data_IF_566217318565
#
_entry.id   IF_566217318565
#
_cell.length_a   1.000
_cell.length_b   1.000
_cell.length_c   1.000
_cell.angle_alpha   90.00
_cell.angle_beta   90.00
_cell.angle_gamma   90.00
#
_symmetry.space_group_name_H-M   'P 1'
#
loop_
_entity.id
_entity.type
_entity.pdbx_description
1 polymer ?
#
# COMPACT_ATOMS: atom_id res chain seq x y z
N UNK A 1 22.06 -1.34 -18.60
CA UNK A 1 20.36 -0.94 -19.23
C UNK A 1 19.64 -1.47 -17.64
N UNK A 2 20.01 -2.13 -16.92
CA UNK A 2 19.28 -2.27 -15.15
C UNK A 2 19.50 -1.07 -14.73
N UNK A 3 20.74 -0.63 -14.51
CA UNK A 3 21.13 0.29 -13.52
C UNK A 3 20.96 1.57 -13.96
N UNK A 4 20.38 1.99 -15.26
CA UNK A 4 19.73 3.23 -16.12
C UNK A 4 18.30 3.42 -15.43
N UNK A 5 17.64 1.54 -15.61
CA UNK A 5 16.51 1.78 -15.26
C UNK A 5 15.77 2.11 -13.69
N UNK A 6 16.81 1.58 -12.85
CA UNK A 6 16.43 1.94 -11.27
C UNK A 6 16.96 3.30 -11.41
N UNK A 7 17.82 3.66 -11.80
CA UNK A 7 17.93 5.44 -11.44
C UNK A 7 16.93 6.30 -12.08
N UNK A 8 16.49 5.81 -13.14
CA UNK A 8 15.13 6.29 -13.73
C UNK A 8 14.24 6.42 -12.58
N UNK A 9 13.58 5.32 -12.72
CA UNK A 9 12.38 5.12 -11.52
C UNK A 9 12.61 5.37 -9.94
N UNK A 10 13.73 5.24 -9.37
CA UNK A 10 13.99 6.22 -8.17
C UNK A 10 13.63 7.72 -8.60
N UNK A 11 14.28 8.24 -9.46
CA UNK A 11 14.04 9.46 -9.89
C UNK A 11 13.16 9.96 -10.13
N UNK A 12 12.01 9.33 -10.21
CA UNK A 12 10.67 9.36 -10.97
C UNK A 12 9.96 9.54 -9.43
N UNK A 13 10.19 7.85 -9.02
CA UNK A 13 10.08 8.25 -7.93
C UNK A 13 10.01 9.34 -6.41
N UNK A 14 10.58 9.57 -6.32
CA UNK A 14 11.43 11.03 -5.91
C UNK A 14 10.57 11.90 -6.00
N UNK A 15 10.15 12.53 -7.39
CA UNK A 15 9.81 13.55 -8.17
C UNK A 15 8.25 13.31 -7.51
N UNK A 16 7.38 11.78 -7.37
CA UNK A 16 6.23 11.71 -7.03
C UNK A 16 6.38 11.79 -5.46
N UNK A 17 6.61 11.47 -4.86
CA UNK A 17 7.04 11.89 -3.36
C UNK A 17 6.62 13.25 -3.42
N UNK A 18 7.80 14.16 -4.28
CA UNK A 18 7.49 15.64 -3.76
C UNK A 18 6.56 16.42 -4.32
N UNK A 19 5.80 15.55 -5.31
CA UNK A 19 4.44 16.46 -5.47
C UNK A 19 3.26 15.83 -4.70
N UNK A 20 3.30 15.19 -3.63
CA UNK A 20 1.86 15.24 -2.42
C UNK A 20 2.58 15.43 -1.88
N UNK A 21 3.74 16.84 -1.42
CA UNK A 21 3.90 16.81 0.31
C UNK A 21 3.18 17.69 0.99
N UNK A 22 2.04 18.12 0.56
CA UNK A 22 1.31 19.25 0.56
C UNK A 22 0.10 18.14 1.73
N UNK A 23 -0.03 17.23 0.94
CA UNK A 23 -1.11 16.20 1.80
C UNK A 23 -0.48 15.63 2.54
N UNK A 24 0.77 15.08 2.35
CA UNK A 24 1.57 14.22 3.83
C UNK A 24 1.59 15.72 4.73
N UNK A 25 2.10 16.61 4.61
CA UNK A 25 2.19 17.71 5.96
C UNK A 25 0.49 17.87 6.60
N UNK A 26 -0.76 17.70 5.41
CA UNK A 26 -1.75 17.83 6.04
C UNK A 26 -2.27 16.46 6.86
N UNK A 27 -1.61 15.35 6.51
CA UNK A 27 -2.09 14.06 7.33
C UNK A 27 -1.45 13.88 8.13
N UNK A 28 0.08 14.45 8.51
CA UNK A 28 0.95 14.10 9.26
C UNK A 28 0.24 15.34 10.49
N UNK A 29 -0.15 16.47 10.16
CA UNK A 29 -1.39 17.17 11.19
C UNK A 29 -2.34 16.59 12.15
N UNK A 30 -3.07 16.00 10.76
CA UNK A 30 -4.18 15.12 11.40
C UNK A 30 -3.86 14.06 12.11
N UNK A 31 -2.58 13.17 11.86
CA UNK A 31 -2.34 12.34 13.26
C UNK A 31 -2.05 12.89 14.09
N UNK A 32 -1.60 13.99 14.42
CA UNK A 32 -0.93 14.61 15.60
C UNK A 32 -2.28 14.80 16.25
N UNK A 33 -3.22 15.57 15.67
CA UNK A 33 -4.56 15.60 16.46
C UNK A 33 -5.22 14.20 16.86
N UNK A 34 -5.02 13.34 16.02
CA UNK A 34 -5.44 12.01 16.01
C UNK A 34 -5.19 11.37 17.75
N UNK A 35 -3.77 11.33 17.35
CA UNK A 35 -2.86 11.08 19.13
C UNK A 35 -3.10 12.15 19.92
N UNK A 36 -3.37 13.43 20.15
CA UNK A 36 -3.78 14.13 20.93
C UNK A 36 -2.11 14.76 21.66
N UNK A 37 -1.02 14.92 20.48
CA UNK A 37 -0.30 15.38 20.54
C UNK A 37 0.10 16.26 20.19
N UNK A 38 0.20 17.37 20.98
CA UNK A 38 0.92 18.87 20.90
C UNK A 38 2.21 19.61 20.96
N UNK A 39 2.81 20.44 20.67
CA UNK A 39 3.81 21.10 21.23
C UNK A 39 3.46 21.73 22.39
N UNK A 40 4.06 21.96 23.36
CA UNK A 40 3.82 22.45 24.48
C UNK A 40 3.60 24.27 24.67
N UNK A 41 3.81 24.52 23.36
CA UNK A 41 3.41 25.86 22.98
C UNK A 41 2.51 26.37 22.45
N UNK A 42 1.40 25.88 23.17
CA UNK A 42 0.16 26.71 23.49
C UNK A 42 -0.06 27.98 23.99
N UNK A 43 0.30 29.01 23.46
CA UNK A 43 -0.87 30.63 23.65
C UNK A 43 -2.22 30.10 24.20
N UNK A 44 -2.54 30.16 25.69
CA UNK A 44 -3.28 30.57 26.05
C UNK A 44 -4.19 31.27 25.55
N UNK A 45 -4.99 31.23 24.96
CA UNK A 45 -6.01 32.81 24.00
C UNK A 45 -6.00 34.01 25.16
N UNK A 46 -6.18 33.59 26.69
CA UNK A 46 -6.60 33.95 27.59
C UNK A 46 -6.40 33.70 28.62
N UNK A 47 -5.44 34.77 29.53
CA UNK A 47 -5.70 34.35 31.16
C UNK A 47 -6.65 33.15 31.97
N UNK A 48 -6.25 32.13 32.83
CA UNK A 48 -7.42 31.40 32.69
C UNK A 48 -7.96 30.54 31.87
N UNK A 49 -7.38 30.47 30.46
CA UNK A 49 -7.84 29.39 29.34
C UNK A 49 -7.80 28.52 29.59
N UNK A 50 -8.99 27.40 29.77
CA UNK A 50 -9.47 25.70 29.95
C UNK A 50 -8.09 24.85 28.51
N UNK A 51 -6.76 24.68 28.88
CA UNK A 51 -5.57 23.47 28.51
C UNK A 51 -6.33 22.55 27.82
N UNK A 52 -7.80 22.05 28.03
CA UNK A 52 -8.73 20.74 27.53
C UNK A 52 -8.76 20.52 25.74
N UNK A 53 -8.24 19.45 26.20
CA UNK A 53 -8.25 19.26 24.37
C UNK A 53 -9.67 18.42 23.77
N UNK A 54 -10.38 18.90 23.29
CA UNK A 54 -11.21 18.07 22.59
C UNK A 54 -11.38 17.07 21.77
N UNK A 55 -11.55 15.53 21.51
CA UNK A 55 -10.86 15.03 20.71
C UNK A 55 -11.90 14.73 19.89
N UNK A 56 -12.10 15.61 19.05
CA UNK A 56 -13.56 15.41 17.96
C UNK A 56 -13.02 14.54 17.01
N UNK A 57 -11.45 14.69 16.93
CA UNK A 57 -11.26 13.81 15.19
C UNK A 57 -11.31 12.39 15.31
N UNK A 58 -10.53 11.97 16.62
CA UNK A 58 -10.77 10.89 17.38
C UNK A 58 -12.13 10.10 17.26
N UNK A 59 -13.23 11.40 17.79
CA UNK A 59 -14.54 10.55 18.03
C UNK A 59 -14.86 10.55 16.46
N UNK A 60 -15.11 10.97 15.46
CA UNK A 60 -15.72 11.09 14.12
C UNK A 60 -15.03 10.00 13.26
N UNK A 61 -13.53 9.66 13.50
CA UNK A 61 -12.95 8.47 12.54
C UNK A 61 -13.51 7.61 13.54
N UNK A 62 -13.67 7.15 15.02
CA UNK A 62 -13.99 6.37 15.25
C UNK A 62 -15.47 6.25 14.77
N UNK A 63 -16.28 6.44 15.05
CA UNK A 63 -17.52 6.39 14.66
C UNK A 63 -18.22 5.63 13.24
N UNK A 64 -16.90 6.85 12.11
CA UNK A 64 -17.26 6.19 10.85
C UNK A 64 -16.41 4.96 10.96
N UNK A 65 -15.59 4.53 11.19
CA UNK A 65 -15.18 3.20 11.63
C UNK A 65 -16.09 2.01 12.08
N UNK A 66 -16.26 2.52 13.07
CA UNK A 66 -17.74 1.42 13.58
C UNK A 66 -18.54 1.30 12.54
N UNK A 67 -19.50 2.26 12.11
CA UNK A 67 -20.49 2.10 11.19
C UNK A 67 -20.04 1.55 9.97
N UNK A 68 -19.43 2.00 9.48
CA UNK A 68 -18.85 1.20 8.10
C UNK A 68 -18.27 -0.15 7.73
N UNK A 69 -17.70 -0.50 9.25
CA UNK A 69 -17.27 -2.14 9.33
C UNK A 69 -18.72 -2.72 9.47
N UNK A 70 -19.94 -2.50 10.30
CA UNK A 70 -21.19 -3.28 10.38
C UNK A 70 -21.62 -3.55 8.57
N UNK A 71 -21.72 -2.24 7.99
CA UNK A 71 -22.08 -2.48 6.85
C UNK A 71 -21.31 -3.44 5.67
N UNK A 72 -19.99 -3.15 5.64
CA UNK A 72 -19.31 -3.88 5.02
C UNK A 72 -19.17 -5.18 5.20
N UNK A 73 -18.97 -5.53 6.83
CA UNK A 73 -19.00 -7.06 7.23
C UNK A 73 -20.00 -7.46 7.66
N UNK A 74 -20.82 -7.47 7.35
CA UNK A 74 -22.04 -8.27 8.39
C UNK A 74 -22.07 -9.41 8.41
N UNK A 75 -22.57 -9.95 9.41
CA UNK A 75 -22.71 -11.37 10.45
C UNK A 75 -22.67 -12.33 9.21
N UNK A 76 -23.81 -12.45 8.30
CA UNK A 76 -23.38 -13.46 6.98
C UNK A 76 -22.67 -13.28 5.90
N UNK A 77 -21.24 -12.44 6.19
CA UNK A 77 -20.51 -12.34 5.26
C UNK A 77 -20.97 -11.46 3.90
N UNK A 78 -19.53 -10.70 3.68
CA UNK A 78 -19.75 -9.67 2.59
C UNK A 78 -20.37 -9.82 1.50
N UNK A 79 -20.13 -11.21 1.01
CA UNK A 79 -20.57 -11.68 -0.33
C UNK A 79 -21.97 -11.91 -0.70
N UNK A 80 -23.05 -11.40 -1.27
CA UNK A 80 -24.28 -11.46 -2.31
C UNK A 80 -23.98 -12.10 -3.66
N UNK A 81 -24.57 -13.20 -4.11
CA UNK A 81 -25.16 -13.28 -5.39
C UNK A 81 -25.99 -13.16 -6.07
N UNK A 82 -25.98 -12.79 -7.30
CA UNK A 82 -27.14 -12.42 -8.39
C UNK A 82 -26.82 -12.83 -9.55
N UNK A 83 -28.18 -13.46 -9.99
CA UNK A 83 -28.36 -15.03 -11.55
C UNK A 83 -29.08 -13.49 -12.33
N UNK A 84 -27.91 -13.28 -13.43
CA UNK A 84 -27.97 -12.90 -14.49
C UNK A 84 -28.85 -13.82 -15.65
N UNK A 85 -29.64 -13.41 -15.73
CA UNK A 85 -30.78 -14.46 -16.91
C UNK A 85 -31.42 -15.29 -16.31
N UNK A 86 -32.11 -16.36 -17.04
CA UNK A 86 -33.07 -17.39 -16.21
C UNK A 86 -32.48 -18.09 -15.29
N UNK A 87 -33.46 -17.52 -14.25
CA UNK A 87 -33.93 -18.05 -12.60
C UNK A 87 -34.45 -20.00 -13.06
N UNK A 88 -33.43 -21.06 -12.70
CA UNK A 88 -33.65 -22.14 -13.02
C UNK A 88 -33.52 -22.80 -11.10
N UNK A 89 -34.19 -23.98 -10.96
CA UNK A 89 -33.39 -24.32 -9.30
C UNK A 89 -32.15 -24.49 -9.79
N UNK A 90 -31.68 -25.20 -10.36
CA UNK A 90 -29.93 -25.70 -10.56
C UNK A 90 -29.26 -24.41 -10.35
N UNK A 91 -29.72 -23.26 -10.88
CA UNK A 91 -28.54 -21.88 -11.10
C UNK A 91 -29.07 -20.96 -9.59
N UNK A 92 -30.24 -21.47 -8.75
CA UNK A 92 -30.35 -20.82 -7.75
C UNK A 92 -29.50 -21.56 -6.51
N UNK A 93 -29.34 -22.84 -6.58
CA UNK A 93 -28.46 -23.91 -6.13
C UNK A 93 -27.39 -23.66 -6.16
N UNK A 94 -26.54 -23.47 -7.10
CA UNK A 94 -25.55 -22.83 -7.56
C UNK A 94 -24.94 -21.68 -7.13
N UNK A 95 -25.67 -20.77 -7.08
CA UNK A 95 -25.86 -19.20 -6.48
C UNK A 95 -25.72 -19.08 -5.15
N UNK A 96 -26.07 -20.06 -4.53
CA UNK A 96 -26.19 -20.32 -2.72
C UNK A 96 -25.09 -20.94 -2.90
N UNK A 97 -24.14 -22.27 -3.17
CA UNK A 97 -23.59 -22.53 -2.98
C UNK A 97 -21.65 -21.75 -3.12
N UNK A 98 -21.78 -20.80 -4.37
CA UNK A 98 -20.78 -19.98 -4.72
C UNK A 98 -20.86 -18.73 -3.26
N UNK A 99 -22.34 -18.25 -3.35
CA UNK A 99 -22.33 -17.35 -2.00
C UNK A 99 -21.31 -18.19 -0.49
N UNK A 100 -21.72 -19.33 -0.25
CA UNK A 100 -21.51 -19.52 1.54
C UNK A 100 -19.91 -19.86 0.96
N UNK A 101 -19.30 -20.80 -0.26
CA UNK A 101 -18.31 -20.83 -0.30
C UNK A 101 -17.19 -19.44 -0.08
N UNK A 102 -17.50 -18.11 -0.64
CA UNK A 102 -16.99 -16.88 -0.96
C UNK A 102 -17.07 -16.29 0.21
N UNK A 103 -18.03 -16.43 1.24
CA UNK A 103 -17.96 -16.03 2.68
C UNK A 103 -17.30 -16.90 3.24
N UNK A 104 -17.49 -17.68 3.17
CA UNK A 104 -16.33 -19.02 4.23
C UNK A 104 -14.79 -18.30 3.90
N UNK A 105 -14.63 -18.67 2.52
CA UNK A 105 -13.12 -17.97 2.15
C UNK A 105 -12.54 -17.15 2.96
N UNK A 106 -13.49 -15.69 2.24
CA UNK A 106 -13.23 -15.01 2.99
C UNK A 106 -12.99 -14.50 4.71
N UNK A 107 -14.07 -15.18 5.12
CA UNK A 107 -14.13 -14.86 6.59
C UNK A 107 -13.48 -15.96 7.73
N UNK A 108 -12.93 -17.14 6.86
CA UNK A 108 -12.55 -18.02 7.63
C UNK A 108 -10.76 -18.69 6.93
N UNK A 109 -11.16 -18.65 5.44
CA UNK A 109 -9.27 -18.90 4.81
C UNK A 109 -8.73 -17.32 4.80
N UNK A 110 -8.96 -16.22 4.28
CA UNK A 110 -8.44 -15.20 4.86
C UNK A 110 -8.34 -14.53 5.85
N UNK A 111 -7.64 -14.93 6.74
CA UNK A 111 -7.89 -14.90 8.34
C UNK A 111 -7.00 -13.12 8.34
N UNK A 112 -6.34 -12.13 7.67
CA UNK A 112 -6.12 -11.10 7.04
C UNK A 112 -7.02 -9.99 6.88
N UNK A 113 -8.35 -10.60 6.54
CA UNK A 113 -9.41 -9.65 5.60
C UNK A 113 -9.72 -8.53 6.74
N UNK A 114 -10.58 -9.62 7.50
CA UNK A 114 -10.83 -8.72 8.97
C UNK A 114 -10.56 -7.77 9.63
N UNK A 115 -9.26 -7.88 10.32
CA UNK A 115 -8.18 -6.67 10.63
C UNK A 115 -7.77 -5.57 9.94
N UNK A 116 -7.30 -6.16 8.70
CA UNK A 116 -7.02 -5.52 7.58
C UNK A 116 -8.13 -4.26 7.00
N UNK A 117 -9.23 -4.57 7.17
CA UNK A 117 -10.20 -4.38 6.75
C UNK A 117 -10.66 -2.75 7.98
N UNK A 118 -10.72 -3.69 9.05
CA UNK A 118 -10.74 -2.61 10.23
C UNK A 118 -9.83 -1.33 10.22
N UNK A 119 -8.47 -1.68 10.33
CA UNK A 119 -7.42 -0.59 10.13
C UNK A 119 -7.71 0.11 8.42
N UNK A 120 -8.20 -0.17 7.51
CA UNK A 120 -8.43 0.55 6.20
C UNK A 120 -9.44 1.18 6.55
N UNK A 121 -10.76 1.48 7.34
CA UNK A 121 -11.47 1.78 7.80
C UNK A 121 -11.59 3.36 8.84
N UNK A 122 -10.27 3.16 9.43
CA UNK A 122 -9.84 4.05 10.44
C UNK A 122 -9.08 4.71 9.81
N UNK A 123 -8.25 4.36 8.38
CA UNK A 123 -7.63 5.53 7.97
C UNK A 123 -8.10 5.98 7.09
N UNK A 124 -9.00 5.44 6.17
CA UNK A 124 -9.74 6.36 5.15
C UNK A 124 -10.38 7.79 5.74
N UNK A 125 -10.78 7.62 6.53
CA UNK A 125 -11.30 9.56 6.86
C UNK A 125 -10.39 10.56 6.75
N UNK A 126 -9.50 9.67 8.00
CA UNK A 126 -8.16 10.54 8.45
C UNK A 126 -7.25 10.88 6.55
N UNK A 127 -6.87 10.39 5.80
CA UNK A 127 -6.15 9.98 4.34
C UNK A 127 -7.15 10.66 3.22
N UNK A 128 -8.30 10.40 3.73
CA UNK A 128 -9.24 10.74 2.35
C UNK A 128 -9.42 9.92 0.97
N UNK A 129 -7.76 9.01 1.13
CA UNK A 129 -7.78 7.05 0.51
C UNK A 129 -7.29 6.31 0.95
N UNK A 130 -7.92 5.22 0.74
CA UNK A 130 -7.22 4.03 1.56
C UNK A 130 -6.83 3.26 0.00
N UNK A 131 -6.10 1.98 0.04
CA UNK A 131 -5.65 1.23 -0.76
C UNK A 131 -5.69 -0.71 -0.25
N UNK A 132 -6.32 -1.40 -0.92
CA UNK A 132 -6.05 -2.73 -0.96
C UNK A 132 -5.28 -3.40 -1.93
N UNK A 133 -4.43 -4.49 -1.64
CA UNK A 133 -3.31 -4.89 -2.54
C UNK A 133 -3.91 -6.72 -2.51
N UNK A 134 -4.65 -6.90 -3.35
CA UNK A 134 -4.95 -8.38 -3.50
C UNK A 134 -4.22 -9.42 -4.35
N UNK A 135 -3.60 -10.25 -4.02
CA UNK A 135 -3.19 -11.11 -4.99
C UNK A 135 -3.18 -12.90 -4.52
N UNK A 136 -2.38 -13.69 -5.05
CA UNK A 136 -2.72 -15.30 -4.62
C UNK A 136 -0.93 -15.01 -4.17
N UNK A 137 -0.61 -15.80 -2.77
CA UNK A 137 0.12 -16.16 -2.27
C UNK A 137 0.67 -17.46 -2.47
N UNK A 138 1.12 -17.26 -3.28
CA UNK A 138 2.03 -19.15 -3.63
C UNK A 138 2.27 -20.02 -2.31
N UNK A 139 3.14 -19.18 -1.48
CA UNK A 139 3.38 -20.19 -0.19
C UNK A 139 2.36 -20.57 0.23
N UNK A 140 1.44 -19.78 0.86
CA UNK A 140 0.32 -19.73 1.61
C UNK A 140 -0.84 -20.61 0.93
N UNK A 141 -0.95 -20.85 -0.60
CA UNK A 141 -1.75 -21.13 -1.27
C UNK A 141 -3.20 -20.74 -1.59
N UNK A 142 -3.44 -19.44 -1.04
CA UNK A 142 -4.83 -18.48 -1.48
C UNK A 142 -4.49 -17.23 -1.25
N UNK A 143 -5.49 -16.82 -1.84
CA UNK A 143 -5.94 -15.33 -1.93
C UNK A 143 -5.26 -14.58 -0.54
N UNK A 144 -5.10 -13.63 -0.76
CA UNK A 144 -4.47 -12.86 0.38
C UNK A 144 -4.67 -11.15 -0.01
N UNK A 145 -5.86 -10.41 0.89
CA UNK A 145 -6.23 -8.45 0.82
C UNK A 145 -4.94 -8.02 1.84
N UNK A 146 -4.33 -7.43 1.82
CA UNK A 146 -4.13 -6.40 2.60
C UNK A 146 -4.19 -5.11 2.36
N UNK A 147 -4.28 -4.12 3.26
CA UNK A 147 -3.91 -2.90 3.37
C UNK A 147 -3.15 -2.24 3.00
N UNK A 148 -3.00 -1.63 2.16
CA UNK A 148 -1.73 -0.56 1.99
C UNK A 148 -2.46 0.59 2.92
N UNK A 149 -1.22 1.00 3.69
CA UNK A 149 -1.29 2.52 4.18
C UNK A 149 -1.15 3.83 3.05
N UNK A 150 -2.08 4.82 3.21
CA UNK A 150 -1.93 5.52 1.48
C UNK A 150 -0.52 6.43 1.86
N UNK A 151 0.23 6.43 2.72
CA UNK A 151 2.03 7.06 2.49
C UNK A 151 2.72 5.72 1.76
N UNK A 152 2.54 4.41 1.93
CA UNK A 152 3.26 3.59 1.15
C UNK A 152 2.85 2.97 -0.07
N UNK A 153 1.83 4.04 -0.55
CA UNK A 153 1.41 4.07 -1.72
C UNK A 153 1.58 5.22 -2.70
N UNK A 154 2.57 5.42 -3.38
CA UNK A 154 3.37 6.81 -4.01
C UNK A 154 2.38 6.40 -5.20
N UNK A 155 1.60 7.55 -6.40
CA UNK A 155 1.22 7.52 -7.16
C UNK A 155 1.36 9.31 -7.87
N UNK A 156 1.88 9.04 -9.14
CA UNK A 156 1.77 10.50 -9.87
C UNK A 156 0.78 11.66 -9.27
N UNK A 157 0.78 12.91 -8.57
CA UNK A 157 -0.31 13.58 -7.82
C UNK A 157 -0.99 14.17 -9.14
N UNK A 158 -0.65 14.16 -10.41
CA UNK A 158 -1.35 14.97 -11.33
C UNK A 158 -2.54 13.87 -11.83
N UNK A 159 -2.30 12.17 -11.49
CA UNK A 159 -3.21 10.94 -11.69
C UNK A 159 -4.81 11.24 -10.93
N UNK A 160 -5.84 11.18 -12.30
CA UNK A 160 -6.89 11.37 -11.55
C UNK A 160 -7.36 10.14 -11.02
N UNK A 161 -6.85 8.74 -11.20
CA UNK A 161 -7.30 7.30 -11.00
C UNK A 161 -6.05 6.83 -11.03
N UNK A 162 -5.84 5.34 -10.61
CA UNK A 162 -4.91 4.57 -10.68
C UNK A 162 -5.23 4.03 -11.88
N UNK A 163 -6.47 3.78 -12.37
CA UNK A 163 -5.83 3.25 -13.92
C UNK A 163 -5.07 3.96 -14.66
N UNK A 164 -5.78 5.24 -14.61
CA UNK A 164 -4.46 6.03 -15.93
C UNK A 164 -3.41 6.82 -15.27
N UNK A 165 -3.07 6.40 -14.22
CA UNK A 165 -1.71 6.48 -13.37
C UNK A 165 -0.84 5.81 -14.69
N UNK A 166 0.22 6.72 -14.79
CA UNK A 166 1.73 6.58 -15.45
C UNK A 166 2.62 5.58 -14.57
N UNK A 167 2.57 5.10 -13.38
CA UNK A 167 3.29 4.76 -12.29
C UNK A 167 2.67 4.26 -11.03
N UNK A 168 2.47 3.86 -10.71
CA UNK A 168 2.33 3.39 -8.77
C UNK A 168 3.22 2.55 -8.61
N UNK A 169 3.51 2.76 -7.21
CA UNK A 169 5.02 2.61 -6.72
C UNK A 169 4.11 2.32 -4.99
N UNK A 170 4.25 0.94 -4.68
CA UNK A 170 3.95 0.65 -3.28
C UNK A 170 5.80 0.42 -2.56
N UNK A 171 5.75 1.30 -1.37
CA UNK A 171 6.66 1.24 -0.81
C UNK A 171 6.96 -0.15 0.43
N UNK A 172 7.75 -0.99 0.45
CA UNK A 172 7.71 -2.12 1.23
C UNK A 172 8.66 -2.20 2.32
N UNK A 173 8.69 -2.18 3.47
CA UNK A 173 9.59 -1.94 4.28
C UNK A 173 10.19 -3.65 4.93
N UNK A 174 11.00 -3.91 4.19
CA UNK A 174 11.06 -4.97 4.25
C UNK A 174 12.66 -5.26 5.25
N UNK A 175 12.75 -6.34 6.52
CA UNK A 175 14.04 -6.91 6.62
C UNK A 175 14.90 -7.53 5.92
N UNK A 176 16.42 -7.41 5.96
CA UNK A 176 17.76 -7.69 5.60
C UNK A 176 17.45 -9.41 5.41
N UNK A 177 16.73 -9.74 6.51
CA UNK A 177 16.38 -11.26 6.17
C UNK A 177 15.25 -12.03 5.34
N UNK A 178 14.35 -10.59 5.39
CA UNK A 178 13.29 -11.15 4.45
C UNK A 178 13.36 -11.05 3.26
N UNK A 179 14.45 -9.87 2.65
CA UNK A 179 15.12 -10.09 0.91
C UNK A 179 15.50 -10.87 0.87
N UNK A 180 16.45 -11.80 1.86
CA UNK A 180 17.43 -12.85 1.71
C UNK A 180 16.23 -13.78 1.54
N UNK A 181 15.29 -14.19 1.67
CA UNK A 181 14.42 -15.28 1.93
C UNK A 181 14.04 -15.48 0.30
N UNK A 182 13.50 -13.95 -0.12
CA UNK A 182 13.10 -13.95 -1.24
C UNK A 182 14.11 -14.30 -2.27
N UNK A 183 15.40 -13.67 -2.03
CA UNK A 183 16.63 -14.27 -2.59
C UNK A 183 16.47 -15.90 -2.73
N UNK A 184 16.37 -16.45 -2.52
CA UNK A 184 16.62 -18.34 -1.71
C UNK A 184 15.71 -18.63 -2.54
N UNK A 185 14.46 -18.27 -2.03
CA UNK A 185 13.32 -18.65 -2.89
C UNK A 185 13.37 -18.47 -4.68
N UNK A 186 14.26 -17.84 -5.00
CA UNK A 186 13.92 -17.56 -5.75
C UNK A 186 13.66 -16.60 -6.79
N UNK A 187 12.76 -15.72 -5.98
CA UNK A 187 11.61 -14.85 -6.33
C UNK A 187 12.62 -13.15 -6.59
N UNK A 188 13.56 -12.81 -6.07
CA UNK A 188 14.43 -11.78 -6.07
C UNK A 188 15.49 -12.59 -6.40
N UNK A 189 16.45 -11.65 -7.53
CA UNK A 189 17.89 -11.88 -8.38
C UNK A 189 18.59 -11.58 -6.79
N UNK A 190 19.83 -12.64 -6.91
CA UNK A 190 20.73 -12.96 -6.23
C UNK A 190 21.99 -11.48 -6.24
N UNK A 191 21.35 -10.72 -5.70
CA UNK A 191 22.28 -9.12 -5.45
C UNK A 191 22.86 -9.09 -4.42
N UNK A 192 24.05 -8.79 -4.25
CA UNK A 192 24.53 -7.92 -3.13
C UNK A 192 24.15 -6.53 -3.13
N UNK A 193 22.71 -6.24 -1.80
CA UNK A 193 22.79 -5.26 -1.27
C UNK A 193 23.42 -4.54 -0.37
N UNK A 194 24.41 -4.74 -0.08
CA UNK A 194 25.63 -4.32 1.04
C UNK A 194 24.63 -4.82 2.20
N UNK A 195 25.86 -4.78 3.34
CA UNK A 195 25.37 -4.58 4.97
C UNK A 195 24.63 -3.62 5.39
N UNK A 196 25.06 -2.20 5.00
CA UNK A 196 24.58 -1.39 5.72
C UNK A 196 23.61 -0.10 4.51
N UNK A 197 22.34 -0.75 4.21
CA UNK A 197 21.66 0.03 3.26
C UNK A 197 20.33 0.85 4.54
N UNK A 198 20.86 1.53 4.76
CA UNK A 198 19.68 2.00 5.62
C UNK A 198 18.65 3.39 4.66
N UNK A 199 17.27 3.61 4.70
CA UNK A 199 16.42 4.66 4.03
C UNK A 199 16.70 5.97 5.07
N UNK A 200 17.75 6.91 4.85
CA UNK A 200 17.87 7.81 5.33
C UNK A 200 16.71 8.92 5.47
N UNK A 201 15.75 8.52 4.33
CA UNK A 201 14.44 9.65 4.62
C UNK A 201 12.97 8.61 5.23
N UNK A 202 13.64 8.86 7.04
CA UNK A 202 11.95 8.46 7.31
C UNK A 202 11.25 9.66 6.65
N UNK A 203 9.81 9.08 6.19
CA UNK A 203 8.92 10.20 5.74
C UNK A 203 8.29 10.96 7.40
N UNK A 204 8.28 12.29 7.33
CA UNK A 204 7.63 12.96 8.45
C UNK A 204 6.23 12.18 8.93
N UNK A 205 5.63 11.31 8.23
CA UNK A 205 4.37 10.52 8.54
C UNK A 205 4.70 9.55 9.60
N UNK A 206 5.45 8.66 9.03
CA UNK A 206 6.32 7.48 9.77
C UNK A 206 6.89 7.97 11.22
N UNK A 207 7.77 9.41 11.41
CA UNK A 207 7.98 9.70 12.80
C UNK A 207 6.94 10.21 13.61
N UNK A 208 5.44 10.63 12.33
CA UNK A 208 4.60 10.36 13.90
C UNK A 208 3.51 9.67 14.00
N UNK A 209 3.50 8.58 13.45
CA UNK A 209 3.11 7.32 13.82
C UNK A 209 4.06 6.95 14.62
N UNK A 210 5.11 6.88 14.38
CA UNK A 210 6.39 6.29 15.76
C UNK A 210 5.89 7.23 17.14
N UNK A 211 5.94 8.29 17.30
CA UNK A 211 5.57 9.12 18.23
C UNK A 211 4.08 8.90 19.15
N UNK A 212 3.43 8.88 17.72
CA UNK A 212 2.22 8.26 18.59
C UNK A 212 2.23 7.23 19.82
N UNK A 213 2.61 5.91 18.62
CA UNK A 213 2.99 4.56 19.41
C UNK A 213 3.95 4.86 20.52
N UNK A 214 4.30 5.72 20.79
CA UNK A 214 5.43 6.10 22.07
C UNK A 214 7.15 5.23 21.47
N UNK A 215 7.38 5.12 20.32
CA UNK A 215 8.27 4.33 19.59
C UNK A 215 9.39 6.07 19.80
N UNK A 216 10.39 5.47 20.30
CA UNK A 216 11.64 6.46 20.17
C UNK A 216 12.68 6.08 19.25
N UNK A 217 12.88 7.28 18.53
CA UNK A 217 13.66 7.48 16.81
C UNK A 217 15.23 6.77 17.61
N UNK A 218 15.53 6.57 19.07
CA UNK A 218 16.87 6.33 19.02
C UNK A 218 17.38 4.86 18.14
N UNK A 219 15.79 3.85 18.68
CA UNK A 219 16.94 2.60 18.22
C UNK A 219 16.84 2.10 16.42
N UNK A 220 18.17 2.81 15.58
CA UNK A 220 17.94 2.66 14.84
C UNK A 220 19.00 1.94 13.94
N UNK A 221 19.27 0.74 14.85
CA UNK A 221 20.62 -0.03 14.34
C UNK A 221 19.95 -0.99 13.78
N UNK A 222 18.71 -1.44 14.00
CA UNK A 222 17.44 -2.59 13.09
C UNK A 222 16.58 -2.00 12.58
N UNK A 223 17.00 -1.20 11.60
CA UNK A 223 16.17 -0.52 10.40
C UNK A 223 15.93 -1.77 9.26
N UNK A 224 14.62 -1.53 8.92
CA UNK A 224 14.26 -2.07 7.62
C UNK A 224 14.57 -1.43 6.47
N UNK A 225 14.39 -2.37 5.71
CA UNK A 225 14.82 -1.54 4.29
C UNK A 225 14.20 -1.29 3.12
N UNK A 226 14.01 -0.03 2.96
CA UNK A 226 12.99 0.23 2.08
C UNK A 226 13.04 -0.73 0.38
N UNK A 227 12.13 -1.21 0.02
CA UNK A 227 11.87 -1.69 -1.29
C UNK A 227 10.56 -1.25 -2.10
N UNK A 228 11.07 -0.79 -3.09
CA UNK A 228 9.80 -0.21 -3.99
C UNK A 228 9.26 -1.04 -5.12
N UNK A 229 8.27 -1.51 -4.86
CA UNK A 229 7.02 -2.02 -5.82
C UNK A 229 6.64 -1.47 -6.99
N UNK A 230 7.10 -0.81 -8.30
CA UNK A 230 6.72 -0.09 -9.02
C UNK A 230 6.23 -0.84 -9.88
N UNK A 231 4.81 -1.00 -10.74
CA UNK A 231 4.08 -1.16 -11.76
C UNK A 231 4.37 0.42 -12.59
N UNK A 232 4.64 0.25 -13.72
CA UNK A 232 4.93 1.12 -14.81
C UNK A 232 5.11 0.39 -16.12
N UNK A 233 5.21 1.23 -17.08
CA UNK A 233 5.31 0.89 -18.61
C UNK A 233 6.71 0.92 -18.77
N UNK A 234 7.32 0.19 -19.75
CA UNK A 234 8.93 0.17 -20.45
C UNK A 234 8.61 -0.49 -21.27
N UNK A 235 10.27 0.11 -22.02
CA UNK A 235 10.80 -0.36 -23.33
C UNK A 235 12.22 -1.00 -22.87
N UNK A 236 11.98 -2.06 -22.90
CA UNK A 236 13.27 -2.63 -22.82
C UNK A 236 13.97 -3.52 -24.03
N UNK A 237 15.13 -2.97 -24.24
CA UNK A 237 15.98 -3.41 -25.24
C UNK A 237 15.95 -5.16 -25.05
N UNK A 238 15.40 -5.76 -26.17
CA UNK A 238 15.55 -7.43 -26.57
C UNK A 238 14.37 -7.96 -26.07
N UNK A 239 13.14 -7.05 -25.38
CA UNK A 239 12.15 -7.64 -24.71
C UNK A 239 11.17 -6.66 -25.26
N UNK A 240 11.24 -5.57 -26.83
CA UNK A 240 10.17 -4.80 -27.52
C UNK A 240 9.03 -5.17 -27.88
N UNK A 241 8.11 -4.50 -27.95
CA UNK A 241 7.01 -5.05 -28.55
C UNK A 241 6.86 -4.61 -30.01
N UNK A 242 6.69 -5.86 -30.51
CA UNK A 242 6.66 -6.64 -32.26
C UNK A 242 5.55 -6.75 -32.62
N UNK A 243 5.31 -5.94 -33.97
CA UNK A 243 3.91 -5.77 -34.76
C UNK A 243 3.95 -7.61 -35.32
N UNK A 244 3.46 -7.69 -36.23
CA UNK A 244 2.64 -9.04 -36.88
C UNK A 244 4.17 -9.45 -38.09
N UNK A 245 4.53 -8.63 -38.14
CA UNK A 245 5.78 -8.55 -39.45
C UNK A 245 7.11 -8.43 -38.24
N UNK A 246 7.15 -8.21 -36.93
CA UNK A 246 8.35 -8.86 -36.55
C UNK A 246 9.19 -7.28 -36.36
N UNK A 247 8.77 -5.93 -36.86
CA UNK A 247 9.75 -4.78 -36.27
C UNK A 247 9.28 -4.57 -34.99
N UNK A 248 9.90 -3.37 -34.31
CA UNK A 248 9.31 -2.97 -32.85
C UNK A 248 8.26 -1.70 -33.20
N UNK A 249 6.77 -2.02 -32.43
CA UNK A 249 6.31 -1.07 -32.85
C UNK A 249 6.81 0.50 -31.67
N UNK A 250 7.50 0.47 -30.75
CA UNK A 250 8.09 1.58 -30.04
C UNK A 250 7.13 1.56 -28.42
N UNK A 251 5.88 0.93 -28.71
CA UNK A 251 5.10 0.91 -27.80
C UNK A 251 5.70 -0.07 -26.25
N UNK A 252 5.68 0.92 -25.24
CA UNK A 252 6.15 0.26 -23.94
C UNK A 252 5.13 -0.53 -23.22
N UNK A 253 5.89 -1.03 -22.60
CA UNK A 253 4.97 -2.62 -22.25
C UNK A 253 4.91 -2.57 -20.30
N UNK A 254 3.72 -3.07 -19.67
CA UNK A 254 3.40 -2.91 -18.31
C UNK A 254 4.54 -4.17 -17.46
N UNK A 255 5.23 -3.64 -16.95
CA UNK A 255 6.49 -4.31 -15.99
C UNK A 255 6.07 -3.82 -14.54
N UNK A 256 6.22 -4.83 -13.62
CA UNK A 256 6.64 -4.46 -12.59
C UNK A 256 7.78 -4.90 -11.74
N UNK A 257 8.60 -3.98 -11.50
CA UNK A 257 9.92 -3.72 -11.28
C UNK A 257 10.15 -3.18 -9.77
N UNK A 258 10.50 -4.23 -8.77
CA UNK A 258 11.41 -4.24 -7.63
C UNK A 258 12.51 -3.73 -7.21
N UNK A 259 13.03 -2.88 -6.30
CA UNK A 259 14.37 -1.64 -6.39
C UNK A 259 14.41 -1.87 -4.78
N UNK A 260 16.00 -2.23 -4.90
CA UNK A 260 16.06 -1.64 -3.08
C UNK A 260 16.28 0.03 -3.17
N UNK A 261 16.21 0.50 -2.49
CA UNK A 261 16.47 1.95 -2.35
C UNK A 261 17.87 2.79 -1.98
N UNK A 262 18.28 2.08 -1.10
CA UNK A 262 19.48 2.26 -0.41
C UNK A 262 20.51 1.54 -1.40
N UNK A 263 20.69 0.68 -2.07
CA UNK A 263 21.77 0.06 -2.79
C UNK A 263 20.96 0.22 -4.47
N UNK A 264 20.00 0.97 -4.67
CA UNK A 264 19.72 1.09 -6.17
C UNK A 264 19.60 0.07 -6.89
N UNK A 265 19.88 -1.14 -6.53
CA UNK A 265 19.46 -2.37 -7.02
C UNK A 265 18.21 -2.75 -7.56
N UNK A 266 18.07 -3.52 -8.46
CA UNK A 266 16.66 -4.09 -9.23
C UNK A 266 16.93 -5.55 -8.34
N UNK A 267 15.96 -6.17 -7.78
CA UNK A 267 15.96 -7.14 -7.02
C UNK A 267 15.03 -7.67 -8.30
N UNK A 268 13.74 -7.59 -9.11
CA UNK A 268 13.36 -8.03 -10.08
C UNK A 268 12.65 -7.43 -10.87
N UNK A 269 12.52 -7.83 -12.10
CA UNK A 269 11.46 -7.40 -13.47
C UNK A 269 10.58 -8.18 -13.96
N UNK A 270 9.54 -8.47 -13.78
CA UNK A 270 8.22 -9.18 -14.08
C UNK A 270 7.35 -8.52 -15.76
N UNK A 271 6.99 -9.31 -16.28
CA UNK A 271 5.64 -8.53 -17.42
C UNK A 271 4.74 -8.52 -16.46
N UNK A 272 4.13 -7.59 -16.12
CA UNK A 272 2.63 -7.44 -16.12
C UNK A 272 1.62 -7.77 -17.31
N UNK A 273 0.84 -8.65 -17.24
CA UNK A 273 0.05 -9.31 -18.17
C UNK A 273 -1.72 -8.80 -17.51
N UNK A 274 -2.00 -7.98 -16.52
CA UNK A 274 -3.28 -7.31 -16.07
C UNK A 274 -3.40 -6.33 -16.76
#
# INVERSE_FOLDING_TARGET
>A
ILQSISNDLLSSIKGDKQSRSEWEKTYTDGLKYLGMKFDDQRSQPFEGSSGVIHPILAEAVTQFQAQAYKEMLPAKGPVKTEIIGARTVETEDQAERVQEFMNYYIMNVMEEYDPELDQMLFYLPLAGSAFKKVYFDFVLNRAMSKFIPPEDLIVPYEAADISSAERITHAINMSSNEIKKQQISGFYANVDIGSDGYSEDMSDVQDAIDEIQGISPSYKENRNRTVYEVHTVLDIEGYEDRDAQGNTTGLKLPYIVTIEESSEKILSIRRNYL
#
